data_IF_590635421355
#
_entry.id   IF_590635421355
#
_cell.length_a   1.000
_cell.length_b   1.000
_cell.length_c   1.000
_cell.angle_alpha   90.00
_cell.angle_beta   90.00
_cell.angle_gamma   90.00
#
_symmetry.space_group_name_H-M   'P 1'
#
loop_
_entity.id
_entity.type
_entity.pdbx_description
1 polymer ?
#
# COMPACT_ATOMS: atom_id res chain seq x y z
N UNK A 1 -24.53 8.39 -30.97
CA UNK A 1 -23.18 10.09 -30.92
C UNK A 1 -23.59 10.74 -29.35
N UNK A 2 -22.56 10.55 -28.48
CA UNK A 2 -22.66 10.66 -27.20
C UNK A 2 -22.26 12.41 -27.27
N UNK A 3 -23.08 13.26 -26.03
CA UNK A 3 -23.23 14.63 -26.55
C UNK A 3 -22.42 15.37 -25.69
N UNK A 4 -21.66 16.26 -25.63
CA UNK A 4 -20.80 17.33 -24.64
C UNK A 4 -21.19 17.76 -23.88
N UNK A 5 -22.02 16.76 -22.97
CA UNK A 5 -22.48 17.00 -21.50
C UNK A 5 -22.32 15.98 -20.77
N UNK A 6 -21.92 14.68 -21.29
CA UNK A 6 -21.66 13.41 -20.56
C UNK A 6 -21.09 13.75 -19.33
N UNK A 7 -21.30 13.43 -18.00
CA UNK A 7 -20.58 12.94 -16.63
C UNK A 7 -20.37 11.86 -16.34
N UNK A 8 -19.64 11.45 -15.97
CA UNK A 8 -19.34 9.90 -15.35
C UNK A 8 -18.89 10.05 -13.97
N UNK A 9 -19.38 8.68 -13.04
CA UNK A 9 -18.83 8.90 -11.58
C UNK A 9 -18.02 7.52 -11.90
N UNK A 10 -16.64 7.23 -11.76
CA UNK A 10 -15.96 6.09 -11.60
C UNK A 10 -15.88 5.43 -9.63
N UNK A 11 -16.48 4.35 -9.65
CA UNK A 11 -16.34 4.17 -7.97
C UNK A 11 -15.71 3.08 -7.88
N UNK A 12 -14.78 3.41 -6.64
CA UNK A 12 -14.07 2.19 -5.93
C UNK A 12 -14.55 2.08 -4.57
N UNK A 13 -14.49 1.04 -3.84
CA UNK A 13 -15.00 0.72 -2.96
C UNK A 13 -13.66 -0.23 -2.17
N UNK A 14 -13.54 0.02 -0.75
CA UNK A 14 -12.47 -0.31 0.25
C UNK A 14 -12.97 -0.99 1.08
N UNK A 15 -12.11 -1.52 2.28
CA UNK A 15 -12.52 -1.99 3.21
C UNK A 15 -11.35 -1.71 4.09
N UNK A 16 -11.43 -0.91 5.58
CA UNK A 16 -10.58 -1.01 6.85
C UNK A 16 -11.46 -0.79 8.14
N UNK A 17 -10.32 -0.92 8.95
CA UNK A 17 -11.16 -0.74 10.53
C UNK A 17 -10.69 0.46 10.81
N UNK A 18 -9.84 1.62 10.02
CA UNK A 18 -9.37 2.76 10.45
C UNK A 18 -10.67 3.92 10.15
N UNK A 19 -10.50 4.88 11.42
CA UNK A 19 -11.23 6.21 11.00
C UNK A 19 -10.50 7.36 10.17
N UNK A 20 -8.80 7.28 10.12
CA UNK A 20 -8.55 8.14 9.54
C UNK A 20 -7.92 7.58 7.68
N UNK A 21 -8.89 7.83 7.29
CA UNK A 21 -8.51 7.62 5.78
C UNK A 21 -8.26 8.81 4.52
N UNK A 22 -7.34 9.21 3.89
CA UNK A 22 -7.17 9.83 2.85
C UNK A 22 -7.31 8.74 1.61
N UNK A 23 -7.74 8.85 0.22
CA UNK A 23 -8.59 8.47 -0.50
C UNK A 23 -7.80 9.23 -1.72
N UNK A 24 -6.97 8.44 -2.88
CA UNK A 24 -5.99 9.21 -3.74
C UNK A 24 -6.64 8.96 -5.35
N UNK A 25 -6.70 9.67 -6.44
CA UNK A 25 -7.10 9.28 -7.66
C UNK A 25 -6.13 9.59 -8.53
N UNK A 26 -5.75 8.43 -9.28
CA UNK A 26 -4.79 8.34 -10.15
C UNK A 26 -5.39 8.17 -11.39
N UNK A 27 -4.70 8.85 -12.62
CA UNK A 27 -4.84 8.68 -14.50
C UNK A 27 -3.77 8.31 -15.19
N UNK A 28 -3.65 7.20 -15.73
CA UNK A 28 -2.72 6.45 -16.14
C UNK A 28 -3.49 5.99 -17.80
N UNK A 29 -2.55 7.09 -18.62
CA UNK A 29 -2.56 6.45 -20.28
C UNK A 29 -1.68 5.17 -20.66
N UNK A 30 -1.92 4.66 -21.61
CA UNK A 30 -0.96 3.48 -21.95
C UNK A 30 0.29 3.77 -22.17
N UNK A 31 0.94 2.86 -20.97
CA UNK A 31 2.59 3.18 -21.60
C UNK A 31 2.80 4.21 -20.39
N UNK A 32 2.30 5.04 -20.11
CA UNK A 32 2.48 6.39 -18.95
C UNK A 32 2.98 5.82 -17.17
N UNK A 33 3.08 6.64 -16.61
CA UNK A 33 2.92 6.32 -15.57
C UNK A 33 2.09 7.11 -14.76
N UNK A 34 1.34 6.39 -13.57
CA UNK A 34 0.05 7.09 -13.07
C UNK A 34 0.80 8.65 -12.85
N UNK A 35 -0.66 9.33 -12.88
CA UNK A 35 -0.61 10.54 -12.80
C UNK A 35 -1.28 11.17 -12.14
N UNK A 36 -0.58 12.05 -10.80
CA UNK A 36 -1.89 12.23 -9.45
C UNK A 36 -2.97 13.47 -10.14
N UNK A 37 -4.35 12.96 -9.67
CA UNK A 37 -5.15 14.06 -9.52
C UNK A 37 -6.00 14.85 -8.85
N UNK A 38 -6.02 14.35 -7.41
CA UNK A 38 -6.16 14.81 -6.16
C UNK A 38 -6.73 13.71 -5.18
N UNK A 39 -6.88 14.26 -3.75
CA UNK A 39 -7.05 13.24 -2.98
C UNK A 39 -8.20 14.14 -2.30
N UNK A 40 -8.77 12.83 -1.31
CA UNK A 40 -9.67 13.82 -0.33
C UNK A 40 -9.87 12.49 0.82
N UNK A 41 -10.00 13.34 1.87
CA UNK A 41 -10.29 12.51 3.34
C UNK A 41 -11.52 11.70 3.39
N UNK A 42 -11.81 10.81 4.30
CA UNK A 42 -12.92 9.73 4.86
C UNK A 42 -13.08 9.66 6.16
N UNK A 43 -13.93 9.81 6.61
CA UNK A 43 -14.72 9.14 7.94
C UNK A 43 -13.98 10.39 8.62
N UNK A 44 -13.15 10.56 9.75
CA UNK A 44 -12.93 11.32 10.59
C UNK A 44 -11.98 12.49 9.57
N UNK A 45 -11.57 12.13 8.59
CA UNK A 45 -10.99 13.62 7.70
C UNK A 45 -11.57 13.84 6.22
N UNK A 46 -13.42 13.67 6.20
CA UNK A 46 -13.96 13.93 5.31
C UNK A 46 -14.21 15.66 4.65
N UNK A 47 -13.44 16.34 6.18
CA UNK A 47 -13.25 17.71 5.96
C UNK A 47 -11.88 18.11 4.57
N UNK A 48 -11.21 17.37 4.49
CA UNK A 48 -9.78 17.16 3.98
C UNK A 48 -9.85 16.90 2.67
N UNK A 49 -9.77 18.01 1.63
CA UNK A 49 -9.84 18.10 0.57
C UNK A 49 -8.40 18.76 -0.13
N UNK A 50 -7.90 17.94 -1.56
CA UNK A 50 -6.74 18.70 -2.11
C UNK A 50 -7.61 20.00 -3.69
N UNK A 51 -6.75 20.66 -3.86
CA UNK A 51 -7.29 21.46 -4.70
C UNK A 51 -7.19 20.36 -6.14
N UNK A 52 -8.54 19.85 -6.82
CA UNK A 52 -7.64 19.44 -7.86
C UNK A 52 -6.99 20.34 -9.30
N UNK A 53 -6.38 19.47 -10.03
CA UNK A 53 -5.44 20.35 -11.02
C UNK A 53 -6.48 21.09 -12.45
N UNK A 54 -7.81 19.90 -12.38
CA UNK A 54 -8.59 20.38 -13.38
C UNK A 54 -9.76 20.68 -12.69
N UNK A 55 -10.63 21.43 -12.62
CA UNK A 55 -11.93 21.71 -12.05
C UNK A 55 -12.64 20.97 -12.28
N UNK A 56 -12.93 20.26 -13.78
CA UNK A 56 -13.82 19.15 -14.25
C UNK A 56 -14.20 17.97 -13.11
N UNK A 57 -12.72 17.98 -12.13
CA UNK A 57 -12.71 16.37 -11.46
C UNK A 57 -13.20 17.30 -10.09
N UNK A 58 -14.05 16.23 -9.26
CA UNK A 58 -14.85 16.06 -8.35
C UNK A 58 -15.05 14.74 -7.44
N UNK A 59 -14.24 14.75 -6.10
CA UNK A 59 -15.01 13.34 -5.19
C UNK A 59 -15.26 13.39 -4.42
N UNK A 60 -15.76 12.48 -4.34
CA UNK A 60 -17.26 11.92 -3.34
C UNK A 60 -16.68 11.24 -2.38
N UNK A 61 -16.51 10.83 -1.12
CA UNK A 61 -16.07 9.99 -0.12
C UNK A 61 -17.50 9.33 0.74
N UNK A 62 -17.74 7.99 0.72
CA UNK A 62 -18.06 7.07 1.83
C UNK A 62 -17.04 7.03 3.10
N UNK A 63 -18.18 5.99 3.77
CA UNK A 63 -17.65 5.22 4.71
C UNK A 63 -16.62 4.07 4.22
N UNK A 64 -16.84 3.73 3.40
CA UNK A 64 -16.01 1.97 2.12
C UNK A 64 -15.70 2.72 0.90
N UNK A 65 -16.31 3.54 0.54
CA UNK A 65 -15.94 3.76 -1.12
C UNK A 65 -15.43 5.45 -1.22
N UNK A 66 -15.00 5.45 -2.47
CA UNK A 66 -14.75 6.91 -3.25
C UNK A 66 -15.02 6.70 -4.21
N UNK A 67 -15.76 7.78 -4.62
CA UNK A 67 -16.45 8.21 -6.23
C UNK A 67 -15.40 9.42 -6.83
N UNK A 68 -14.97 9.25 -8.07
CA UNK A 68 -14.53 10.62 -9.09
C UNK A 68 -16.32 10.85 -9.94
N UNK A 69 -16.35 11.94 -10.10
CA UNK A 69 -16.97 12.49 -10.64
C UNK A 69 -16.19 13.27 -11.91
N UNK A 70 -16.28 13.48 -13.09
CA UNK A 70 -15.34 13.87 -14.28
C UNK A 70 -16.73 14.25 -15.33
N UNK A 71 -16.50 15.70 -14.73
CA UNK A 71 -17.70 16.80 -15.74
C UNK A 71 -17.69 17.14 -16.82
N UNK A 72 -18.05 17.15 -18.00
CA UNK A 72 -17.70 17.60 -19.65
C UNK A 72 -16.49 16.58 -20.06
N UNK A 73 -16.98 14.87 -20.05
CA UNK A 73 -15.61 14.18 -20.83
C UNK A 73 -15.94 14.90 -22.12
N UNK A 74 -14.53 14.58 -22.29
CA UNK A 74 -13.59 14.45 -22.96
C UNK A 74 -13.14 13.00 -23.87
N UNK A 75 -12.86 12.85 -25.20
CA UNK A 75 -11.88 11.82 -25.61
C UNK A 75 -10.70 11.74 -24.91
N UNK A 76 -9.85 12.83 -24.54
CA UNK A 76 -8.72 12.91 -23.70
C UNK A 76 -8.90 12.34 -22.60
N UNK A 77 -9.64 11.90 -22.04
CA UNK A 77 -10.09 11.45 -20.42
C UNK A 77 -10.05 10.10 -20.66
N UNK A 78 -9.91 9.26 -21.75
CA UNK A 78 -9.85 8.09 -21.45
C UNK A 78 -8.67 7.28 -22.08
N UNK A 79 -8.88 7.36 -20.05
CA UNK A 79 -7.26 6.50 -19.67
C UNK A 79 -8.39 5.24 -18.47
N UNK A 80 -7.12 4.22 -18.40
CA UNK A 80 -7.64 3.94 -16.77
C UNK A 80 -7.40 4.78 -15.86
N UNK A 81 -8.34 4.41 -14.93
CA UNK A 81 -8.43 5.73 -13.54
C UNK A 81 -7.82 4.87 -12.26
N UNK A 82 -6.88 4.84 -11.34
CA UNK A 82 -6.91 4.17 -10.07
C UNK A 82 -6.77 4.72 -8.96
N UNK A 83 -7.81 4.17 -7.59
CA UNK A 83 -7.94 4.60 -6.34
C UNK A 83 -6.51 4.18 -5.90
N UNK A 84 -6.69 4.74 -4.42
CA UNK A 84 -5.11 4.68 -3.67
C UNK A 84 -5.89 4.65 -1.98
N UNK A 85 -6.08 4.02 -1.12
CA UNK A 85 -5.94 4.33 0.33
C UNK A 85 -4.73 4.39 0.64
N UNK A 86 -5.08 5.19 1.79
CA UNK A 86 -3.70 5.43 2.66
C UNK A 86 -4.43 5.94 4.23
N UNK A 87 -4.26 4.32 4.63
CA UNK A 87 -4.74 4.57 6.62
C UNK A 87 -3.32 5.31 7.43
N UNK A 88 -3.55 5.93 8.11
CA UNK A 88 -2.84 6.17 8.86
C UNK A 88 -2.76 5.16 10.43
N UNK A 89 -3.64 4.03 10.27
CA UNK A 89 -3.75 3.38 11.31
C UNK A 89 -3.73 1.67 10.86
N UNK A 90 -3.67 1.70 9.50
CA UNK A 90 -3.23 0.33 9.26
C UNK A 90 -1.60 -0.04 8.92
N UNK A 91 -0.99 -0.82 9.66
CA UNK A 91 -0.02 -1.79 9.50
C UNK A 91 -0.38 -2.44 8.07
N UNK A 92 0.53 -2.41 6.96
CA UNK A 92 0.04 -3.51 5.85
C UNK A 92 0.76 -5.02 6.42
N UNK A 93 0.19 -5.66 6.98
CA UNK A 93 0.82 -7.07 7.03
C UNK A 93 0.88 -8.00 6.21
N UNK A 94 2.56 -8.27 5.57
CA UNK A 94 2.59 -9.05 4.74
C UNK A 94 2.35 -10.59 5.84
N UNK A 95 2.03 -11.49 5.58
CA UNK A 95 1.96 -12.55 6.27
C UNK A 95 2.94 -13.43 6.07
N UNK A 96 4.07 -13.79 6.46
CA UNK A 96 4.88 -15.10 5.44
C UNK A 96 4.78 -16.27 6.31
N UNK A 97 4.85 -17.46 6.78
CA UNK A 97 5.26 -18.39 7.20
C UNK A 97 6.16 -19.51 6.77
N UNK A 98 7.27 -18.64 7.79
CA UNK A 98 8.76 -19.43 8.09
C UNK A 98 8.37 -21.02 8.45
N UNK A 99 9.00 -22.42 7.67
CA UNK A 99 8.42 -23.17 8.06
C UNK A 99 9.68 -23.88 8.95
N UNK A 100 10.15 -23.48 9.79
CA UNK A 100 11.13 -23.97 10.43
C UNK A 100 11.43 -24.09 12.21
N UNK A 101 11.33 -25.18 12.64
CA UNK A 101 11.29 -25.46 14.02
C UNK A 101 12.16 -25.26 14.86
N UNK A 102 13.62 -25.04 14.26
CA UNK A 102 14.86 -24.92 14.86
C UNK A 102 15.11 -23.25 15.77
N UNK A 103 14.98 -23.61 16.85
CA UNK A 103 15.29 -22.26 18.22
C UNK A 103 16.67 -21.39 17.65
N UNK A 104 16.53 -20.30 17.69
CA UNK A 104 17.79 -19.68 17.66
C UNK A 104 18.51 -18.85 16.18
N UNK A 105 17.59 -19.03 15.08
CA UNK A 105 17.74 -18.37 14.24
C UNK A 105 17.58 -16.91 13.80
N UNK A 106 18.32 -16.50 12.74
CA UNK A 106 17.52 -14.44 12.30
C UNK A 106 17.38 -14.87 11.10
N UNK A 107 15.97 -14.31 11.14
CA UNK A 107 15.19 -14.24 10.12
C UNK A 107 15.32 -13.00 9.34
N UNK A 108 16.16 -13.19 8.41
CA UNK A 108 16.53 -11.53 7.30
C UNK A 108 15.17 -11.23 6.55
N UNK A 109 14.46 -10.27 6.08
CA UNK A 109 13.98 -9.75 4.83
C UNK A 109 14.35 -9.05 4.19
N UNK A 110 13.68 -8.99 3.10
CA UNK A 110 14.14 -8.89 1.71
C UNK A 110 12.92 -8.12 0.79
N UNK A 111 13.20 -7.02 -0.25
CA UNK A 111 12.20 -6.81 -0.75
C UNK A 111 12.95 -6.86 -2.31
N UNK A 112 11.89 -7.15 -3.58
CA UNK A 112 12.39 -7.32 -4.38
C UNK A 112 11.73 -6.69 -5.57
N UNK A 113 12.65 -5.96 -6.74
CA UNK A 113 11.61 -5.28 -7.62
C UNK A 113 11.73 -6.60 -8.80
N UNK A 114 10.63 -6.01 -10.03
CA UNK A 114 10.65 -6.77 -10.68
C UNK A 114 12.23 -6.66 -11.79
N UNK A 115 13.03 -8.09 -11.70
CA UNK A 115 14.26 -7.95 -12.99
C UNK A 115 15.01 -7.11 -11.78
N UNK A 116 15.07 -6.87 -10.45
CA UNK A 116 16.46 -5.74 -9.56
C UNK A 116 17.26 -7.56 -8.77
N UNK A 117 18.14 -7.30 -8.54
CA UNK A 117 18.69 -7.97 -7.17
C UNK A 117 17.51 -7.60 -5.79
N UNK A 118 17.86 -8.48 -4.85
CA UNK A 118 16.90 -8.42 -3.00
C UNK A 118 17.74 -7.35 -2.63
N UNK A 119 16.31 -6.50 -1.57
CA UNK A 119 17.52 -4.96 -1.55
C UNK A 119 17.16 -6.06 0.21
N UNK A 120 17.88 -5.12 0.89
CA UNK A 120 17.95 -5.77 2.67
C UNK A 120 16.76 -4.65 3.58
N UNK A 121 15.77 -5.12 4.25
CA UNK A 121 14.84 -4.57 4.80
C UNK A 121 14.66 -4.50 5.90
N UNK A 122 14.95 -5.98 7.01
CA UNK A 122 15.26 -6.07 8.57
C UNK A 122 16.01 -7.14 8.55
N UNK A 123 16.37 -7.35 9.73
CA UNK A 123 16.32 -8.76 10.57
C UNK A 123 15.71 -8.61 12.04
N UNK A 124 15.44 -9.76 12.39
CA UNK A 124 14.52 -10.05 13.70
C UNK A 124 14.75 -11.50 14.08
N UNK A 125 15.04 -11.60 15.37
CA UNK A 125 15.41 -13.37 15.96
C UNK A 125 13.88 -13.86 16.28
N UNK A 126 13.89 -14.99 16.31
CA UNK A 126 12.88 -15.51 16.83
C UNK A 126 12.01 -15.67 18.00
N UNK A 127 12.88 -14.36 19.20
CA UNK A 127 12.48 -14.01 19.65
C UNK A 127 11.83 -12.83 20.11
N UNK A 128 11.47 -12.47 18.66
CA UNK A 128 10.80 -11.06 18.47
C UNK A 128 11.51 -9.93 18.57
N UNK A 129 12.48 -9.93 18.91
CA UNK A 129 13.84 -9.18 19.44
C UNK A 129 14.09 -8.58 17.65
N UNK A 130 13.87 -7.68 17.48
CA UNK A 130 14.19 -7.04 15.90
C UNK A 130 15.97 -6.37 16.07
N UNK A 131 16.54 -6.65 15.51
CA UNK A 131 18.27 -6.65 15.45
C UNK A 131 18.47 -5.68 14.50
N UNK A 132 18.29 -5.34 13.27
CA UNK A 132 18.59 -3.96 12.39
C UNK A 132 17.19 -3.54 11.68
N UNK A 133 17.16 -2.56 10.99
CA UNK A 133 15.95 -2.41 10.30
C UNK A 133 17.10 -1.10 9.23
N UNK A 134 16.46 -0.54 8.37
CA UNK A 134 16.67 -0.03 7.25
C UNK A 134 15.57 1.26 7.45
N UNK A 135 14.68 0.94 7.64
CA UNK A 135 13.70 2.17 7.82
C UNK A 135 12.78 1.72 9.18
N UNK A 136 12.27 3.23 9.76
CA UNK A 136 11.27 2.97 11.06
C UNK A 136 10.36 2.45 10.54
N UNK A 137 9.77 3.28 9.40
CA UNK A 137 8.15 2.46 9.07
C UNK A 137 7.94 0.91 8.87
N UNK A 138 9.37 -0.03 8.91
CA UNK A 138 9.48 -1.21 8.67
C UNK A 138 9.22 -1.69 10.31
N UNK A 139 8.62 -2.76 11.24
CA UNK A 139 8.46 -3.74 11.96
C UNK A 139 8.25 -5.02 11.91
N UNK A 140 8.68 -6.28 12.89
CA UNK A 140 8.20 -7.24 12.26
C UNK A 140 7.81 -7.90 13.79
N UNK A 141 6.90 -8.86 13.65
CA UNK A 141 6.33 -9.52 14.61
C UNK A 141 6.68 -11.27 14.67
N UNK A 142 6.56 -11.34 15.48
CA UNK A 142 6.97 -13.03 15.49
C UNK A 142 5.19 -13.81 16.12
N UNK A 143 4.32 -14.30 15.84
CA UNK A 143 3.41 -14.83 16.23
C UNK A 143 3.89 -15.81 17.87
N UNK A 144 2.30 -16.12 18.73
CA UNK A 144 2.72 -16.57 19.71
C UNK A 144 3.04 -18.01 19.80
N UNK A 145 3.00 -18.85 19.17
CA UNK A 145 3.05 -20.01 18.13
C UNK A 145 5.00 -20.11 17.77
N UNK A 146 5.56 -18.76 18.00
CA UNK A 146 6.86 -18.79 16.83
C UNK A 146 7.03 -19.55 15.88
N UNK A 147 5.88 -19.72 14.96
CA UNK A 147 6.11 -20.76 13.75
C UNK A 147 5.50 -19.72 12.60
N UNK A 148 5.41 -18.33 13.02
CA UNK A 148 5.66 -17.11 11.72
C UNK A 148 5.77 -16.14 12.49
N UNK A 149 6.40 -15.44 11.33
CA UNK A 149 6.93 -13.94 11.18
C UNK A 149 6.54 -12.62 10.21
N UNK A 150 5.54 -11.91 10.88
CA UNK A 150 4.89 -10.67 9.76
C UNK A 150 6.23 -9.48 9.70
N UNK A 151 6.01 -9.25 8.60
CA UNK A 151 6.62 -8.00 8.22
C UNK A 151 5.31 -6.87 7.96
N UNK A 152 5.64 -5.82 8.62
CA UNK A 152 4.54 -4.94 8.87
C UNK A 152 5.50 -3.82 8.49
N UNK A 153 4.81 -2.94 7.31
CA UNK A 153 4.90 -2.05 6.59
C UNK A 153 4.44 -0.54 7.23
N UNK A 154 4.52 0.58 7.91
CA UNK A 154 3.33 1.32 8.62
C UNK A 154 3.26 2.57 6.86
N UNK A 155 1.90 2.83 7.08
CA UNK A 155 1.98 3.86 6.20
C UNK A 155 2.03 3.60 4.50
N UNK A 156 1.79 2.28 3.97
CA UNK A 156 1.98 1.16 2.97
C UNK A 156 1.65 2.76 1.90
N UNK A 157 2.09 2.86 0.80
CA UNK A 157 1.98 3.37 -0.66
C UNK A 157 1.89 2.34 -1.37
N UNK A 158 1.36 2.71 -2.94
CA UNK A 158 1.32 1.97 -3.91
C UNK A 158 3.08 1.44 -4.25
N UNK A 159 3.79 2.56 -4.29
CA UNK A 159 5.17 2.83 -4.41
C UNK A 159 6.19 1.13 -3.85
N UNK A 160 5.21 0.49 -2.92
CA UNK A 160 5.68 -0.38 -1.71
C UNK A 160 5.00 -1.83 -2.38
N UNK A 161 4.24 -1.92 -3.28
CA UNK A 161 3.82 -3.20 -4.09
C UNK A 161 5.04 -3.86 -4.84
N UNK A 162 5.53 -4.78 -4.21
CA UNK A 162 6.69 -5.38 -4.97
C UNK A 162 6.95 -7.13 -4.21
N UNK A 163 7.64 -8.05 -4.71
CA UNK A 163 7.92 -8.95 -3.88
C UNK A 163 8.42 -8.88 -2.87
N UNK A 164 7.88 -9.54 -1.54
CA UNK A 164 8.75 -9.63 -0.27
C UNK A 164 8.54 -11.40 0.49
N UNK A 165 9.83 -11.22 0.26
CA UNK A 165 10.27 -12.53 1.22
C UNK A 165 11.30 -12.95 2.53
N UNK A 166 11.41 -13.91 3.19
CA UNK A 166 11.71 -14.07 4.41
C UNK A 166 13.10 -15.12 4.22
N UNK A 167 14.22 -14.87 4.04
CA UNK A 167 14.81 -16.10 4.06
C UNK A 167 15.83 -16.23 5.60
N UNK A 168 16.07 -17.79 6.04
CA UNK A 168 16.68 -17.97 7.30
C UNK A 168 18.17 -17.67 6.95
N UNK A 169 19.23 -17.13 7.32
CA UNK A 169 20.57 -17.17 7.49
C UNK A 169 20.93 -18.61 8.68
N UNK A 170 21.37 -19.38 8.47
CA UNK A 170 21.66 -20.51 9.45
C UNK A 170 23.17 -20.03 10.42
N UNK A 171 23.02 -19.89 11.33
CA UNK A 171 24.26 -19.12 12.33
C UNK A 171 24.68 -20.43 12.19
N UNK A 172 25.80 -20.88 11.28
CA UNK A 172 26.33 -21.92 11.48
C UNK A 172 27.57 -22.07 12.56
N UNK A 173 27.50 -22.06 14.11
CA UNK A 173 28.22 -22.58 14.72
C UNK A 173 29.16 -24.08 14.50
N UNK A 174 30.26 -23.73 13.34
CA UNK A 174 30.82 -24.87 12.87
C UNK A 174 31.76 -25.42 14.71
N UNK A 175 31.60 -26.79 14.64
CA UNK A 175 32.04 -27.24 15.83
C UNK A 175 33.63 -28.29 14.99
#
# INVERSE_FOLDING_TARGET
ISKETDTVTLKCSYETSSERIWLYWFRQYPNSAPQYLLYKGARSYSSDESSPADRRLESKTSRDSTELTIRGLKLSDSALYHCALRDVAHYSVLQIKPTSSATGNILHWYRQHPKSNPEFLLNIMQSGTIISKVSTRLEAKVDDDQKQVDLIISSAAISDSDLYYCALVPTVTGN
#
